data_IF_742389315063
#
_entry.id   IF_742389315063
#
_cell.length_a   1.000
_cell.length_b   1.000
_cell.length_c   1.000
_cell.angle_alpha   90.00
_cell.angle_beta   90.00
_cell.angle_gamma   90.00
#
_symmetry.space_group_name_H-M   'P 1'
#
loop_
_entity.id
_entity.type
_entity.pdbx_description
1 polymer ?
#
# COMPACT_ATOMS: atom_id res chain seq x y z
N UNK A 1 -17.48 -0.63 -11.62
CA UNK A 1 -15.92 -1.16 -11.25
C UNK A 1 -14.79 -0.59 -11.06
N UNK A 2 -13.44 -0.40 -10.80
CA UNK A 2 -12.51 0.38 -10.40
C UNK A 2 -11.79 0.60 -12.25
N UNK A 3 -11.48 -0.50 -12.83
CA UNK A 3 -10.87 -0.16 -14.51
C UNK A 3 -11.91 0.55 -15.26
N UNK A 4 -13.44 0.21 -14.95
CA UNK A 4 -14.87 1.11 -15.61
C UNK A 4 -14.32 2.55 -15.24
N UNK A 5 -14.31 2.64 -13.93
CA UNK A 5 -14.67 4.41 -13.67
C UNK A 5 -13.05 5.00 -14.02
N UNK A 6 -11.84 4.54 -13.81
CA UNK A 6 -10.69 5.19 -14.31
C UNK A 6 -10.98 5.18 -15.64
N UNK A 7 -11.23 4.31 -16.32
CA UNK A 7 -10.82 4.36 -18.05
C UNK A 7 -12.11 5.67 -18.55
N UNK A 8 -13.12 5.52 -18.15
CA UNK A 8 -14.07 6.71 -18.69
C UNK A 8 -13.46 7.93 -17.86
N UNK A 9 -12.51 8.05 -17.52
CA UNK A 9 -11.57 9.81 -17.41
C UNK A 9 -10.40 9.71 -17.64
N UNK A 10 -9.81 8.88 -17.53
CA UNK A 10 -8.53 8.97 -18.21
C UNK A 10 -8.13 7.38 -18.99
N UNK A 11 -6.98 7.89 -20.30
CA UNK A 11 -6.65 6.80 -20.61
C UNK A 11 -5.73 5.98 -19.87
N UNK A 12 -6.36 4.19 -19.73
CA UNK A 12 -5.24 3.68 -19.24
C UNK A 12 -4.10 2.77 -20.49
N UNK A 13 -2.80 2.85 -20.12
CA UNK A 13 -1.81 2.42 -21.10
C UNK A 13 -1.51 0.39 -20.52
N UNK A 14 -0.87 0.13 -21.08
CA UNK A 14 -0.39 -1.23 -20.76
C UNK A 14 1.09 -1.11 -19.98
N UNK A 15 0.75 -1.76 -18.87
CA UNK A 15 2.04 -1.57 -17.67
C UNK A 15 1.36 -0.71 -16.21
N UNK A 16 0.00 -0.14 -16.60
CA UNK A 16 -0.20 0.53 -15.75
C UNK A 16 -0.53 0.01 -14.22
N UNK A 17 -0.22 0.54 -13.24
CA UNK A 17 -0.24 -0.56 -12.19
C UNK A 17 -1.82 0.68 -11.08
N UNK A 18 -2.14 -0.19 -10.62
CA UNK A 18 -3.67 0.56 -9.99
C UNK A 18 -3.90 -0.10 -8.64
N UNK A 19 -3.49 0.56 -7.07
CA UNK A 19 -3.28 0.52 -6.20
C UNK A 19 -5.02 0.22 -5.91
N UNK A 20 -5.60 -0.89 -5.63
CA UNK A 20 -7.47 -1.19 -5.41
C UNK A 20 -7.77 -0.78 -3.81
N UNK A 21 -6.82 -0.64 -3.03
CA UNK A 21 -7.05 -0.02 -1.57
C UNK A 21 -7.02 -0.66 -0.12
N UNK A 22 -6.51 -0.47 0.69
CA UNK A 22 -6.00 -0.65 2.12
C UNK A 22 -7.30 -1.05 3.01
N UNK A 23 -6.91 -3.17 3.50
CA UNK A 23 -8.02 -2.90 4.93
C UNK A 23 -7.58 -1.67 6.08
N UNK A 24 -8.72 -1.86 6.97
CA UNK A 24 -8.76 -1.31 8.00
C UNK A 24 -7.78 -1.47 8.92
N UNK A 25 -7.12 -1.03 10.18
CA UNK A 25 -5.75 -1.31 11.05
C UNK A 25 -4.90 -0.49 10.19
N UNK A 26 -4.75 0.39 9.40
CA UNK A 26 -3.78 1.76 9.29
C UNK A 26 -3.36 2.46 10.65
N UNK A 27 -2.15 2.87 10.25
CA UNK A 27 -1.57 3.11 11.71
C UNK A 27 -2.01 4.85 12.13
N UNK A 28 -2.74 5.19 11.43
CA UNK A 28 -3.10 6.79 11.57
C UNK A 28 -4.49 6.71 12.50
N UNK A 29 -5.53 5.83 11.92
CA UNK A 29 -6.67 5.22 13.04
C UNK A 29 -6.41 4.31 13.78
N UNK A 30 -5.21 4.10 14.86
CA UNK A 30 -5.26 3.74 16.17
C UNK A 30 -5.51 4.62 17.32
N UNK A 31 -5.62 4.31 18.16
CA UNK A 31 -5.69 4.99 19.31
C UNK A 31 -5.15 4.17 20.69
N UNK A 32 -3.54 4.83 20.78
CA UNK A 32 -2.43 6.03 20.43
C UNK A 32 -2.69 5.57 18.92
N UNK A 33 -2.32 7.26 17.68
CA UNK A 33 -1.77 6.45 16.71
C UNK A 33 -0.57 5.85 16.57
N UNK A 34 -0.42 4.95 15.66
CA UNK A 34 1.21 4.78 15.29
C UNK A 34 1.85 5.18 14.00
N UNK A 35 3.01 5.37 13.94
CA UNK A 35 3.56 5.77 12.17
C UNK A 35 4.63 4.83 12.36
N UNK A 36 5.01 4.61 10.96
CA UNK A 36 6.32 3.83 10.54
C UNK A 36 7.48 4.85 11.54
N UNK A 37 8.37 3.87 11.77
CA UNK A 37 9.58 4.70 12.81
C UNK A 37 11.33 3.82 12.68
N UNK A 38 11.90 4.49 12.51
CA UNK A 38 13.73 3.86 12.02
C UNK A 38 13.54 3.01 12.79
N UNK A 39 14.16 1.75 12.05
CA UNK A 39 14.52 0.49 12.65
C UNK A 39 13.18 -0.46 12.13
N UNK A 40 11.66 -0.15 12.14
CA UNK A 40 10.90 -1.04 11.99
C UNK A 40 11.10 -1.77 10.50
N UNK A 41 10.57 -2.84 10.52
CA UNK A 41 10.18 -3.72 9.33
C UNK A 41 8.89 -3.66 8.53
N UNK A 42 8.38 -3.80 7.64
CA UNK A 42 6.72 -3.51 7.26
C UNK A 42 6.89 -4.84 6.43
N UNK A 43 5.60 -5.53 6.73
CA UNK A 43 5.82 -6.68 6.15
C UNK A 43 4.38 -6.82 5.90
N UNK A 44 4.01 -6.58 4.17
CA UNK A 44 2.61 -7.01 3.46
C UNK A 44 2.97 -7.98 2.49
N UNK A 45 1.14 -9.05 2.86
CA UNK A 45 1.29 -10.67 2.54
C UNK A 45 -0.21 -9.95 2.05
N UNK A 46 -0.20 -10.93 0.65
CA UNK A 46 -0.92 -11.29 -0.09
C UNK A 46 -0.98 -12.97 -0.75
N UNK A 47 -2.05 -14.08 0.09
CA UNK A 47 -2.19 -14.91 -0.22
C UNK A 47 -2.31 -15.64 -1.92
N UNK A 48 -1.57 -16.20 -2.11
CA UNK A 48 -1.44 -16.53 -3.59
C UNK A 48 -0.39 -15.55 -4.43
N UNK A 49 -0.14 -14.90 -3.98
CA UNK A 49 1.27 -13.91 -4.47
C UNK A 49 2.44 -13.95 -3.99
N UNK A 50 3.02 -13.59 -2.44
CA UNK A 50 3.76 -13.37 -1.85
C UNK A 50 3.73 -12.45 -0.93
N UNK A 51 4.52 -11.95 -0.25
CA UNK A 51 5.05 -11.19 0.96
C UNK A 51 6.50 -10.50 0.35
N UNK A 52 5.89 -9.05 0.86
CA UNK A 52 7.04 -7.85 0.66
C UNK A 52 6.99 -7.52 1.91
N UNK A 53 8.61 -7.19 2.27
CA UNK A 53 8.94 -6.95 3.80
C UNK A 53 10.33 -5.42 3.31
N UNK A 54 10.15 -4.00 3.97
CA UNK A 54 10.60 -3.25 4.12
C UNK A 54 11.14 -3.00 5.14
N UNK A 55 12.10 -2.38 4.74
CA UNK A 55 12.90 -1.69 6.47
C UNK A 55 13.15 -0.31 6.28
N UNK A 56 12.96 0.33 7.19
CA UNK A 56 13.17 1.70 7.06
C UNK A 56 13.88 2.55 8.13
N UNK A 57 14.88 3.40 7.91
CA UNK A 57 15.99 3.57 8.73
C UNK A 57 15.87 4.88 8.07
N UNK A 58 16.56 5.79 8.77
CA UNK A 58 17.40 7.22 8.70
C UNK A 58 18.59 7.17 7.55
N UNK A 59 18.46 7.80 6.76
CA UNK A 59 19.85 8.59 5.95
C UNK A 59 20.23 9.58 6.74
N UNK A 60 21.45 9.31 7.05
CA UNK A 60 21.78 10.69 7.77
C UNK A 60 21.43 12.04 6.15
#
# INVERSE_FOLDING_TARGET
MLIERLSGVITLFPGDVILTGTPSGAGQARRPPRFIRPGDAVVSTIEGIGSMRNEFFLRP
#
